data_IF_354622583410
#
_entry.id   IF_354622583410
#
_cell.length_a   1.000
_cell.length_b   1.000
_cell.length_c   1.000
_cell.angle_alpha   90.00
_cell.angle_beta   90.00
_cell.angle_gamma   90.00
#
_symmetry.space_group_name_H-M   'P 1'
#
loop_
_entity.id
_entity.type
_entity.pdbx_description
1 polymer ?
#
# COMPACT_ATOMS: atom_id res chain seq x y z
N UNK A 1 7.07 7.31 0.18
CA UNK A 1 7.53 8.21 0.57
C UNK A 1 9.07 8.52 0.48
N UNK A 2 10.12 9.33 0.31
CA UNK A 2 10.96 8.74 -0.39
C UNK A 2 12.04 9.18 1.10
N UNK A 3 13.36 8.45 1.10
CA UNK A 3 14.20 8.77 2.14
C UNK A 3 14.78 10.15 2.14
N UNK A 4 14.70 10.58 3.41
CA UNK A 4 15.32 12.02 3.27
C UNK A 4 16.80 12.50 2.84
N UNK A 5 17.59 11.48 3.13
CA UNK A 5 18.64 11.65 2.56
C UNK A 5 19.10 11.58 1.02
N UNK A 6 18.09 11.04 0.28
CA UNK A 6 17.72 11.14 -0.94
C UNK A 6 17.15 12.13 -1.87
N UNK A 7 16.31 12.98 -1.08
CA UNK A 7 15.90 14.61 -0.88
C UNK A 7 16.59 15.39 -0.95
N UNK A 8 17.78 15.61 0.16
CA UNK A 8 18.64 16.42 0.45
C UNK A 8 19.24 16.26 -0.91
N UNK A 9 20.23 15.21 -1.12
CA UNK A 9 21.27 15.11 -2.40
C UNK A 9 20.37 15.70 -3.89
N UNK A 10 18.96 15.21 -3.81
CA UNK A 10 18.34 15.48 -5.04
C UNK A 10 18.25 17.28 -5.22
N UNK A 11 17.67 17.84 -3.80
CA UNK A 11 17.76 19.28 -3.75
C UNK A 11 19.20 19.88 -4.01
N UNK A 12 20.06 19.74 -3.49
CA UNK A 12 21.46 20.26 -3.60
C UNK A 12 21.95 20.16 -5.20
N UNK A 13 21.55 18.71 -5.61
CA UNK A 13 22.53 18.51 -7.24
C UNK A 13 21.44 19.78 -8.01
N UNK A 14 19.77 19.26 -7.76
CA UNK A 14 18.92 20.61 -8.64
C UNK A 14 19.40 21.65 -8.88
N UNK A 15 19.66 22.84 -6.99
CA UNK A 15 20.51 23.99 -7.02
C UNK A 15 21.34 24.41 -7.65
N UNK A 16 22.28 23.33 -7.75
CA UNK A 16 23.72 23.46 -8.95
C UNK A 16 23.72 23.90 -10.08
N UNK A 17 22.06 23.29 -10.67
CA UNK A 17 22.19 23.55 -12.29
C UNK A 17 20.51 24.73 -12.42
N UNK A 18 20.52 25.29 -10.99
CA UNK A 18 19.25 26.38 -11.50
C UNK A 18 19.38 27.57 -12.14
N UNK A 19 21.01 27.73 -12.80
CA UNK A 19 20.91 28.96 -14.07
C UNK A 19 20.95 28.04 -14.62
N UNK A 20 21.95 26.83 -15.06
CA UNK A 20 22.26 26.54 -15.98
C UNK A 20 21.54 25.48 -16.69
N UNK A 21 20.32 25.06 -16.17
CA UNK A 21 19.75 24.17 -16.78
C UNK A 21 19.97 22.61 -16.77
N UNK A 22 19.41 21.58 -17.45
CA UNK A 22 19.93 20.24 -17.31
C UNK A 22 19.58 19.83 -19.20
N UNK A 23 20.87 19.50 -19.69
CA UNK A 23 20.91 19.06 -20.57
C UNK A 23 20.31 17.18 -20.84
N UNK A 24 19.90 17.28 -21.91
CA UNK A 24 18.86 15.83 -21.96
C UNK A 24 19.33 15.09 -23.29
N UNK A 25 19.93 13.96 -23.56
CA UNK A 25 20.29 13.30 -22.13
C UNK A 25 21.33 12.97 -21.75
N UNK A 26 22.82 14.21 -22.18
CA UNK A 26 24.02 14.42 -21.56
C UNK A 26 24.18 14.86 -20.30
N UNK A 27 23.44 14.98 -19.30
CA UNK A 27 23.57 15.19 -17.86
C UNK A 27 22.91 13.88 -17.26
N UNK A 28 21.68 13.44 -17.49
CA UNK A 28 21.05 12.21 -17.50
C UNK A 28 21.56 11.46 -16.29
N UNK A 29 22.54 10.81 -16.81
CA UNK A 29 23.18 9.46 -15.94
C UNK A 29 24.18 10.11 -15.19
N UNK A 30 25.31 11.43 -15.29
CA UNK A 30 26.10 12.17 -14.43
C UNK A 30 24.77 12.41 -13.11
N UNK A 31 23.50 12.60 -13.08
CA UNK A 31 23.25 13.12 -11.75
C UNK A 31 22.26 12.04 -11.55
N UNK A 32 22.54 11.27 -12.31
CA UNK A 32 21.45 9.72 -11.26
C UNK A 32 22.63 9.04 -10.45
N UNK A 33 24.23 9.21 -11.11
CA UNK A 33 25.03 8.18 -10.36
C UNK A 33 25.73 9.10 -8.94
N UNK A 34 25.06 10.85 -9.04
CA UNK A 34 25.91 11.62 -8.11
C UNK A 34 24.31 11.71 -6.92
N UNK A 35 23.42 11.34 -7.34
CA UNK A 35 22.31 11.71 -6.32
C UNK A 35 21.76 10.02 -5.88
N UNK A 36 22.59 9.05 -6.26
CA UNK A 36 21.91 7.90 -6.19
C UNK A 36 23.46 6.54 -5.85
N UNK A 37 24.51 7.02 -5.24
CA UNK A 37 25.94 6.47 -5.22
C UNK A 37 25.64 4.76 -4.78
N UNK A 38 26.38 3.94 -5.73
CA UNK A 38 26.62 2.50 -5.09
C UNK A 38 26.48 2.23 -3.88
N UNK A 39 26.22 1.32 -3.24
CA UNK A 39 26.46 0.86 -1.81
C UNK A 39 27.37 0.49 -2.13
N UNK A 40 27.88 0.67 -0.53
CA UNK A 40 29.68 1.38 -0.20
C UNK A 40 30.66 2.58 -1.27
N UNK A 41 30.13 2.98 -1.63
CA UNK A 41 30.34 4.07 -2.43
C UNK A 41 30.03 5.51 -1.54
N UNK A 42 30.80 6.26 -0.78
CA UNK A 42 30.97 7.56 -0.37
C UNK A 42 29.60 8.50 -1.06
N UNK A 43 29.99 8.44 -2.16
CA UNK A 43 29.07 9.00 -2.99
C UNK A 43 30.07 10.61 -2.71
N UNK A 44 29.02 11.74 -3.73
CA UNK A 44 29.55 13.39 -2.92
C UNK A 44 29.17 13.55 -1.95
N UNK A 45 29.95 13.19 -0.87
CA UNK A 45 29.94 13.59 0.57
C UNK A 45 29.04 15.00 1.05
N UNK A 46 29.28 16.18 -0.12
CA UNK A 46 29.18 17.49 -0.59
C UNK A 46 27.37 17.88 -0.60
N UNK A 47 26.89 16.86 -1.20
CA UNK A 47 25.56 16.64 -1.36
C UNK A 47 25.23 16.21 -0.09
N UNK A 48 25.46 15.88 1.24
CA UNK A 48 24.96 15.56 2.22
C UNK A 48 25.75 16.03 3.63
N UNK A 49 26.14 16.76 3.52
CA UNK A 49 26.93 17.59 4.60
C UNK A 49 25.84 18.22 5.79
N UNK A 50 25.91 17.31 6.42
CA UNK A 50 24.94 18.53 7.90
C UNK A 50 23.96 17.27 7.69
N UNK A 51 23.51 16.57 6.71
CA UNK A 51 22.79 15.34 7.05
C UNK A 51 23.31 14.23 7.09
N UNK A 52 24.42 13.01 7.63
CA UNK A 52 24.99 12.55 8.32
C UNK A 52 24.61 11.23 8.41
N UNK A 53 23.61 11.83 9.50
CA UNK A 53 22.30 11.30 10.24
C UNK A 53 21.14 10.58 9.15
N UNK A 54 21.11 11.03 8.48
CA UNK A 54 20.22 10.71 7.88
C UNK A 54 20.53 9.73 6.27
N UNK A 55 21.61 9.64 5.97
CA UNK A 55 22.66 9.02 5.06
C UNK A 55 22.60 8.04 5.78
N UNK A 56 23.29 8.03 6.94
CA UNK A 56 23.31 6.48 7.48
C UNK A 56 22.29 5.88 7.93
N UNK A 57 20.88 6.51 8.37
CA UNK A 57 19.72 5.91 8.22
C UNK A 57 19.19 5.35 6.62
N UNK A 58 19.10 6.08 5.92
CA UNK A 58 18.92 5.33 4.33
C UNK A 58 20.25 4.10 4.32
N UNK A 59 21.10 4.13 3.98
CA UNK A 59 22.38 2.73 4.51
C UNK A 59 21.93 1.48 5.04
N UNK A 60 21.25 2.00 6.53
CA UNK A 60 20.52 1.48 7.43
C UNK A 60 19.47 0.27 6.88
N UNK A 61 19.01 1.13 6.24
CA UNK A 61 17.08 0.88 5.70
C UNK A 61 17.75 0.01 4.26
N UNK A 62 18.66 0.32 3.91
CA UNK A 62 19.12 -0.77 2.30
C UNK A 62 19.56 -1.75 2.92
N UNK A 63 20.34 -1.74 4.01
CA UNK A 63 21.30 -3.23 4.16
C UNK A 63 20.00 -4.68 4.92
N UNK A 64 18.94 -3.61 5.71
CA UNK A 64 17.54 -4.40 6.19
C UNK A 64 16.92 -5.00 4.88
N UNK A 65 16.96 -4.35 3.94
CA UNK A 65 15.97 -4.59 3.05
C UNK A 65 16.79 -5.97 2.08
N UNK A 66 17.94 -5.58 1.71
CA UNK A 66 18.85 -6.45 0.85
C UNK A 66 19.03 -7.78 2.16
N UNK A 67 19.08 -7.79 3.14
CA UNK A 67 19.28 -8.79 3.87
C UNK A 67 17.79 -9.58 4.41
N UNK A 68 16.70 -9.09 4.40
CA UNK A 68 15.04 -9.79 4.31
C UNK A 68 14.92 -10.15 2.35
N UNK A 69 15.89 -9.34 1.42
CA UNK A 69 16.13 -10.06 0.09
C UNK A 69 16.81 -11.68 0.25
N UNK A 70 17.20 -11.32 0.98
CA UNK A 70 18.68 -12.78 0.97
C UNK A 70 17.93 -13.74 1.97
N UNK A 71 17.01 -14.04 2.74
CA UNK A 71 16.64 -14.39 3.36
C UNK A 71 14.98 -15.27 2.97
N UNK A 72 14.17 -14.03 2.11
CA UNK A 72 13.16 -14.29 0.96
C UNK A 72 13.35 -15.35 0.03
N UNK A 73 14.27 -15.11 -0.13
CA UNK A 73 15.10 -15.37 -1.57
C UNK A 73 14.87 -17.13 -1.90
N UNK A 74 14.66 -17.58 -2.89
CA UNK A 74 14.98 -19.21 -2.94
C UNK A 74 16.63 -19.35 -3.43
N UNK A 75 17.03 -19.85 -3.15
CA UNK A 75 18.47 -20.56 -2.96
C UNK A 75 18.97 -20.25 -4.57
N UNK A 76 20.33 -19.35 -4.54
CA UNK A 76 21.08 -20.02 -5.93
C UNK A 76 20.97 -20.85 -6.59
N UNK A 77 20.98 -21.30 -8.03
CA UNK A 77 21.16 -22.42 -8.90
C UNK A 77 22.29 -22.95 -8.01
N UNK A 78 23.54 -22.89 -7.88
CA UNK A 78 24.64 -23.29 -7.43
C UNK A 78 24.68 -23.69 -5.44
N UNK A 79 23.30 -22.84 -4.90
CA UNK A 79 23.69 -23.24 -3.69
C UNK A 79 22.45 -23.58 -2.61
N UNK A 80 21.92 -24.79 -3.14
CA UNK A 80 21.26 -26.18 -2.76
C UNK A 80 21.34 -27.21 -3.02
N UNK A 81 21.73 -28.43 -2.48
CA UNK A 81 22.19 -29.61 -2.57
C UNK A 81 20.26 -30.83 -2.62
N UNK A 82 19.34 -30.24 -2.28
CA UNK A 82 18.17 -31.00 -2.46
C UNK A 82 16.81 -29.44 -2.83
N UNK A 83 16.14 -30.85 -3.41
CA UNK A 83 14.92 -29.67 -3.93
C UNK A 83 14.13 -28.82 -3.01
N UNK A 84 14.36 -30.04 -1.73
CA UNK A 84 13.37 -29.52 -0.55
C UNK A 84 13.50 -28.08 0.01
N UNK A 85 15.16 -27.79 -0.24
CA UNK A 85 15.85 -26.56 -0.10
C UNK A 85 14.97 -25.43 -0.59
N UNK A 86 14.38 -25.27 -1.38
CA UNK A 86 13.67 -24.58 -2.27
C UNK A 86 12.01 -24.24 -1.67
N UNK A 87 11.82 -25.28 -0.57
CA UNK A 87 10.66 -25.03 0.07
C UNK A 87 10.51 -24.62 1.71
N UNK A 88 11.80 -25.04 1.67
CA UNK A 88 12.26 -25.18 3.52
C UNK A 88 12.16 -23.72 3.80
N UNK A 89 10.93 -23.25 3.89
CA UNK A 89 10.68 -22.36 5.06
C UNK A 89 9.18 -21.78 4.95
N UNK A 90 8.81 -21.56 6.08
CA UNK A 90 7.73 -21.02 6.63
C UNK A 90 7.92 -19.67 6.46
N UNK A 91 7.52 -19.11 5.05
CA UNK A 91 7.08 -17.96 4.66
C UNK A 91 5.56 -17.64 5.11
N UNK A 92 5.42 -17.03 5.82
CA UNK A 92 3.75 -16.16 5.52
C UNK A 92 3.78 -15.81 4.59
N UNK A 93 2.50 -16.14 3.78
CA UNK A 93 2.14 -15.58 2.67
C UNK A 93 2.42 -13.95 2.31
N UNK A 94 2.26 -13.12 3.77
CA UNK A 94 2.56 -11.89 3.69
C UNK A 94 3.70 -11.39 3.50
N UNK A 95 4.86 -12.33 3.73
CA UNK A 95 6.23 -11.90 3.45
C UNK A 95 7.03 -12.61 2.17
N UNK A 96 5.86 -13.40 1.36
CA UNK A 96 6.76 -13.43 -0.20
C UNK A 96 6.14 -12.70 -1.24
N UNK A 97 5.80 -11.17 -0.76
CA UNK A 97 5.42 -9.96 -1.32
C UNK A 97 6.53 -10.08 -2.43
N UNK A 98 6.97 -9.60 -3.84
CA UNK A 98 7.89 -9.49 -4.52
C UNK A 98 8.00 -7.56 -4.68
N UNK A 99 7.04 -7.14 -3.45
CA UNK A 99 7.37 -5.44 -3.73
C UNK A 99 7.83 -5.08 -2.39
N UNK A 100 9.09 -4.90 -1.95
CA UNK A 100 9.18 -4.47 -0.77
C UNK A 100 8.30 -2.62 -0.52
N UNK A 101 7.75 -2.64 0.79
CA UNK A 101 7.06 -1.34 1.11
C UNK A 101 5.85 -0.62 0.11
N UNK A 102 5.26 -1.23 -0.42
CA UNK A 102 4.01 -1.01 -0.97
C UNK A 102 2.61 -2.25 -0.21
N UNK A 103 2.82 -2.77 0.93
CA UNK A 103 1.32 -3.45 0.87
C UNK A 103 0.36 -2.57 0.96
N UNK A 104 -0.44 -3.29 -0.02
CA UNK A 104 -1.91 -2.49 -0.20
C UNK A 104 -2.91 -3.53 -0.34
N UNK A 105 -3.85 -2.62 0.82
CA UNK A 105 -5.19 -3.60 0.96
C UNK A 105 -6.49 -3.32 -0.44
N UNK A 106 -7.07 -3.87 -0.11
CA UNK A 106 -8.35 -3.46 -1.21
C UNK A 106 -9.24 -2.90 -0.20
N UNK A 107 -9.91 -1.87 0.20
CA UNK A 107 -11.14 -1.06 0.74
C UNK A 107 -12.34 -1.31 0.08
N UNK A 108 -13.77 -2.03 0.60
CA UNK A 108 -15.08 -1.84 -0.27
C UNK A 108 -15.94 -0.94 1.09
N UNK A 109 -16.21 0.75 0.51
CA UNK A 109 -16.92 1.64 0.73
C UNK A 109 -18.60 0.96 0.85
N UNK A 110 -19.51 0.07 1.50
CA UNK A 110 -20.71 0.32 1.57
C UNK A 110 -21.64 1.11 2.62
N UNK A 111 -22.94 1.71 2.26
CA UNK A 111 -23.64 2.25 3.36
C UNK A 111 -24.31 1.27 3.59
N UNK A 112 -24.97 1.49 5.10
CA UNK A 112 -25.96 0.78 5.52
C UNK A 112 -26.86 1.92 6.18
N UNK A 113 -28.43 1.71 6.19
CA UNK A 113 -29.36 2.81 6.71
C UNK A 113 -30.07 2.16 7.52
N UNK A 114 -31.09 2.58 8.05
CA UNK A 114 -32.11 1.56 8.73
C UNK A 114 -32.48 0.47 8.43
N UNK A 115 -32.72 0.55 7.22
CA UNK A 115 -33.54 -0.80 6.35
C UNK A 115 -32.51 -2.38 5.97
N UNK A 116 -31.10 -2.03 6.83
CA UNK A 116 -29.84 -2.69 6.91
C UNK A 116 -29.57 -2.96 5.47
N UNK A 117 -30.00 -2.74 4.75
CA UNK A 117 -29.62 -3.01 2.78
C UNK A 117 -27.97 -2.47 2.44
N UNK A 118 -27.29 -3.15 2.85
CA UNK A 118 -25.61 -2.86 2.18
C UNK A 118 -26.16 -1.85 0.53
N UNK A 119 -25.73 -0.70 1.08
CA UNK A 119 -25.57 0.31 -0.97
C UNK A 119 -24.36 0.40 -1.47
N UNK A 120 -23.40 0.64 -2.62
CA UNK A 120 -22.87 1.11 -2.92
C UNK A 120 -22.63 2.26 -3.14
N UNK A 121 -21.29 3.31 -3.87
CA UNK A 121 -21.58 4.35 -4.31
C UNK A 121 -22.32 5.66 -3.71
N UNK A 122 -22.88 4.99 -2.31
CA UNK A 122 -23.57 5.98 -1.01
C UNK A 122 -24.61 5.50 -0.79
N UNK A 123 -25.64 6.54 0.61
CA UNK A 123 -26.48 5.96 0.73
C UNK A 123 -27.74 5.63 -0.22
N UNK A 124 -27.78 6.20 -1.35
CA UNK A 124 -28.92 6.17 -2.65
C UNK A 124 -28.65 5.40 -3.56
N UNK A 125 -27.36 5.09 -3.47
CA UNK A 125 -27.00 3.82 -4.79
C UNK A 125 -27.36 2.47 -4.82
N UNK A 126 -27.17 1.93 -5.80
CA UNK A 126 -27.61 0.63 -5.77
C UNK A 126 -26.97 -0.42 -4.40
N UNK A 127 -28.30 -1.21 -4.30
CA UNK A 127 -27.21 -2.26 -3.56
C UNK A 127 -26.99 -3.31 -3.43
N UNK A 128 -25.49 -3.43 -2.44
CA UNK A 128 -24.82 -4.44 -2.75
C UNK A 128 -25.02 -5.95 -3.38
N UNK A 129 -25.50 -6.48 -4.13
CA UNK A 129 -25.81 -7.74 -4.91
C UNK A 129 -25.62 -9.13 -3.97
N UNK A 130 -26.67 -9.58 -4.00
CA UNK A 130 -26.97 -10.80 -2.47
C UNK A 130 -26.68 -11.83 -3.05
N UNK A 131 -25.13 -12.67 -2.71
CA UNK A 131 -25.26 -13.75 -3.37
C UNK A 131 -26.36 -14.49 -3.22
N UNK A 132 -26.44 -15.61 -4.26
CA UNK A 132 -27.36 -16.89 -4.73
C UNK A 132 -26.57 -18.63 -4.60
N UNK A 133 -26.71 -19.04 -3.24
CA UNK A 133 -26.42 -20.60 -3.44
C UNK A 133 -24.81 -20.07 -2.85
N UNK A 134 -24.52 -18.74 -2.48
CA UNK A 134 -22.99 -18.56 -2.33
C UNK A 134 -22.32 -18.25 -3.77
N UNK A 135 -22.62 -17.36 -4.55
CA UNK A 135 -22.42 -17.27 -5.46
C UNK A 135 -22.78 -15.94 -6.15
N UNK A 136 -22.16 -15.21 -6.76
CA UNK A 136 -22.49 -13.98 -7.76
C UNK A 136 -22.47 -14.40 -9.02
N UNK A 137 -23.07 -13.83 -9.73
CA UNK A 137 -22.69 -13.82 -11.19
C UNK A 137 -21.52 -12.60 -11.12
N UNK A 138 -20.59 -12.91 -12.59
CA UNK A 138 -19.24 -12.65 -13.00
C UNK A 138 -19.60 -10.87 -13.22
N UNK A 139 -20.55 -10.55 -13.78
CA UNK A 139 -21.01 -8.97 -13.86
C UNK A 139 -21.05 -8.46 -12.43
N UNK A 140 -21.96 -9.21 -11.29
CA UNK A 140 -21.82 -8.66 -10.35
C UNK A 140 -20.90 -8.67 -9.84
N UNK A 141 -20.20 -9.51 -9.75
CA UNK A 141 -19.13 -9.28 -9.08
C UNK A 141 -17.98 -8.55 -9.13
N UNK A 142 -18.01 -8.27 -11.08
CA UNK A 142 -16.80 -7.25 -11.45
C UNK A 142 -17.49 -5.88 -11.11
N UNK A 143 -18.85 -5.42 -10.72
CA UNK A 143 -19.18 -4.69 -10.44
C UNK A 143 -19.33 -4.03 -9.07
N UNK A 144 -18.94 -5.10 -7.90
CA UNK A 144 -18.51 -4.76 -6.47
C UNK A 144 -17.11 -4.75 -6.68
N UNK A 145 -16.18 -5.19 -7.44
CA UNK A 145 -14.74 -4.83 -7.39
C UNK A 145 -13.96 -3.72 -8.06
N UNK A 146 -15.27 -3.37 -8.88
CA UNK A 146 -15.08 -1.66 -9.37
C UNK A 146 -14.79 -0.57 -8.58
N UNK A 147 -15.84 -1.23 -7.25
CA UNK A 147 -15.84 -0.11 -6.62
C UNK A 147 -14.95 -0.49 -5.35
N UNK A 148 -14.13 -1.50 -5.26
CA UNK A 148 -13.18 -1.50 -4.25
C UNK A 148 -11.99 -0.37 -4.69
N UNK A 149 -11.32 -0.19 -3.15
CA UNK A 149 -10.16 1.55 -3.52
C UNK A 149 -9.28 0.92 -2.46
N UNK A 150 -8.13 0.89 -3.22
CA UNK A 150 -7.09 0.10 -3.32
C UNK A 150 -6.10 1.33 -1.91
N UNK A 151 -6.02 0.73 -1.27
CA UNK A 151 -5.86 1.52 0.34
C UNK A 151 -4.07 1.08 0.68
N UNK A 152 -3.57 2.06 1.25
CA UNK A 152 -2.45 2.15 1.56
C UNK A 152 -2.37 1.70 3.04
N UNK A 153 -1.20 0.35 3.25
CA UNK A 153 -1.56 -0.32 4.50
C UNK A 153 -0.97 0.46 5.77
N UNK A 154 -0.03 1.79 5.78
CA UNK A 154 0.11 2.68 6.18
C UNK A 154 -0.67 2.89 7.16
N UNK A 155 -2.38 3.88 7.09
CA UNK A 155 -3.20 3.89 7.86
C UNK A 155 -3.78 2.55 8.32
N UNK A 156 -3.99 1.15 8.02
CA UNK A 156 -4.13 0.05 8.74
C UNK A 156 -2.95 -0.55 9.65
N UNK A 157 -2.24 -0.10 9.67
CA UNK A 157 -0.92 -0.99 10.18
C UNK A 157 -1.07 -0.98 11.74
N UNK A 158 -1.42 -0.18 12.56
CA UNK A 158 -2.33 -0.57 13.96
C UNK A 158 -3.22 -1.79 13.72
N UNK A 159 -3.41 -1.99 12.85
CA UNK A 159 -4.75 -3.20 13.10
C UNK A 159 -4.49 -4.47 12.42
N UNK A 160 -3.85 -5.57 13.31
CA UNK A 160 -3.28 -6.82 12.33
C UNK A 160 -4.33 -7.60 11.32
N UNK A 161 -3.82 -7.89 10.56
CA UNK A 161 -4.24 -7.99 9.51
C UNK A 161 -5.78 -9.25 9.30
N UNK A 162 -5.58 -9.98 10.48
CA UNK A 162 -6.45 -11.22 10.46
C UNK A 162 -7.35 -10.30 11.83
N UNK A 163 -7.55 -9.05 12.27
CA UNK A 163 -8.43 -8.50 12.58
C UNK A 163 -9.24 -7.03 12.18
N UNK A 164 -8.37 -7.01 10.40
CA UNK A 164 -9.49 -5.93 9.73
C UNK A 164 -10.58 -6.42 9.58
N UNK A 165 -11.79 -5.45 9.58
CA UNK A 165 -12.88 -5.65 8.93
C UNK A 165 -13.07 -6.38 8.21
N UNK A 166 -14.25 -7.67 7.60
CA UNK A 166 -14.45 -8.31 6.54
C UNK A 166 -15.99 -8.05 6.55
N UNK A 167 -16.30 -8.28 5.05
CA UNK A 167 -17.73 -7.98 4.46
C UNK A 167 -18.50 -9.26 5.61
N UNK A 168 -19.61 -8.78 5.70
CA UNK A 168 -20.54 -9.45 6.02
C UNK A 168 -20.55 -11.28 5.64
N UNK A 169 -20.93 -12.26 6.13
CA UNK A 169 -21.71 -13.65 5.52
C UNK A 169 -23.45 -13.02 4.72
N UNK A 170 -22.79 -13.82 3.53
CA UNK A 170 -22.56 -14.74 2.63
C UNK A 170 -20.94 -13.96 1.62
N UNK A 171 -20.75 -12.53 1.75
CA UNK A 171 -20.18 -12.56 0.95
C UNK A 171 -18.37 -12.80 1.32
N UNK A 172 -18.29 -12.75 2.54
CA UNK A 172 -16.62 -12.97 3.05
C UNK A 172 -16.45 -14.60 2.39
N UNK A 173 -17.67 -15.39 2.31
CA UNK A 173 -17.33 -16.59 1.82
C UNK A 173 -16.54 -16.60 0.32
N UNK A 174 -17.09 -15.95 -0.22
CA UNK A 174 -16.73 -15.68 -2.01
C UNK A 174 -15.53 -15.00 -2.06
N UNK A 175 -14.42 -15.92 -2.61
CA UNK A 175 -12.91 -15.49 -3.32
C UNK A 175 -13.86 -14.63 -4.56
N UNK A 176 -13.13 -13.16 -4.89
CA UNK A 176 -11.70 -12.85 -4.19
C UNK A 176 -12.82 -11.93 -2.58
N UNK A 177 -14.10 -11.61 -2.62
CA UNK A 177 -14.54 -10.72 -1.98
C UNK A 177 -14.55 -10.79 0.01
N UNK A 178 -14.05 -12.08 0.21
CA UNK A 178 -13.27 -12.56 1.57
C UNK A 178 -11.97 -11.62 1.64
N UNK A 179 -11.17 -11.22 1.15
CA UNK A 179 -10.07 -10.37 1.45
C UNK A 179 -10.14 -8.86 0.97
N UNK A 180 -11.49 -8.44 1.10
CA UNK A 180 -11.86 -6.94 1.06
C UNK A 180 -11.64 -6.50 2.40
N UNK A 181 -11.58 -5.74 2.60
CA UNK A 181 -11.31 -4.71 3.78
C UNK A 181 -12.93 -4.07 3.70
N UNK A 182 -13.71 -4.11 4.85
CA UNK A 182 -15.16 -3.70 4.48
C UNK A 182 -15.13 -2.38 5.29
N UNK A 183 -15.10 -1.35 4.66
CA UNK A 183 -15.52 -0.06 5.16
C UNK A 183 -17.00 0.69 5.10
N UNK A 184 -17.42 0.11 6.63
CA UNK A 184 -19.05 0.34 6.84
C UNK A 184 -19.56 1.61 6.80
N UNK A 185 -20.27 2.76 6.21
CA UNK A 185 -20.24 4.10 6.39
C UNK A 185 -21.75 3.92 7.15
N UNK A 186 -22.19 4.00 8.07
CA UNK A 186 -23.64 4.15 9.19
C UNK A 186 -23.65 5.31 8.59
N UNK A 187 -25.63 5.64 7.82
CA UNK A 187 -25.85 5.94 8.11
C UNK A 187 -27.58 6.48 8.77
N UNK A 188 -27.34 7.66 8.76
CA UNK A 188 -28.48 8.07 10.12
C UNK A 188 -29.95 8.07 9.74
N UNK A 189 -30.95 8.10 10.13
CA UNK A 189 -32.65 7.96 10.25
C UNK A 189 -32.67 9.48 9.18
N UNK A 190 -31.64 10.35 9.08
CA UNK A 190 -31.78 11.21 8.26
C UNK A 190 -31.32 10.97 6.80
N UNK A 191 -30.77 10.37 6.67
CA UNK A 191 -30.27 10.19 5.32
C UNK A 191 -28.86 10.45 5.48
N UNK A 192 -28.01 11.05 6.22
CA UNK A 192 -26.85 11.53 6.31
C UNK A 192 -25.52 10.33 6.42
N UNK A 193 -24.80 9.73 5.66
CA UNK A 193 -23.65 9.02 6.02
C UNK A 193 -22.56 9.13 7.27
N UNK A 194 -22.00 8.69 7.85
CA UNK A 194 -20.87 9.35 8.77
C UNK A 194 -19.38 8.13 8.24
N UNK A 195 -18.03 8.69 8.34
CA UNK A 195 -16.91 8.25 8.31
C UNK A 195 -17.14 6.48 8.92
N UNK A 196 -16.52 5.16 8.34
CA UNK A 196 -16.67 4.14 8.26
C UNK A 196 -15.32 3.94 9.31
N UNK A 197 -15.52 3.30 10.42
CA UNK A 197 -14.33 2.50 11.40
C UNK A 197 -13.63 1.74 11.10
N UNK A 198 -11.80 1.63 11.17
CA UNK A 198 -11.53 0.76 11.43
C UNK A 198 -10.30 1.09 12.14
N UNK A 199 -10.53 0.05 13.35
CA UNK A 199 -9.56 0.53 14.49
C UNK A 199 -10.04 1.75 15.30
N UNK A 200 -8.81 2.50 15.41
CA UNK A 200 -8.71 3.61 15.98
C UNK A 200 -9.43 4.82 14.82
N UNK A 201 -9.16 4.42 13.54
CA UNK A 201 -9.03 4.76 12.32
C UNK A 201 -10.31 4.98 12.23
N UNK A 202 -11.02 6.64 11.61
CA UNK A 202 -12.35 7.17 10.53
C UNK A 202 -11.64 7.52 9.57
N UNK A 203 -12.33 6.79 8.48
CA UNK A 203 -12.06 6.82 6.85
C UNK A 203 -13.23 7.70 5.96
N UNK A 204 -13.05 8.46 5.27
CA UNK A 204 -14.43 8.75 4.62
C UNK A 204 -14.30 8.92 3.29
N UNK A 205 -15.33 7.98 2.86
CA UNK A 205 -15.12 8.20 1.04
C UNK A 205 -15.84 9.21 0.33
N UNK A 206 -14.67 10.32 0.19
CA UNK A 206 -15.42 11.88 -0.57
C UNK A 206 -15.72 11.85 -2.01
N UNK A 207 -16.17 12.73 -2.14
CA UNK A 207 -16.55 12.17 -3.77
C UNK A 207 -15.54 13.01 -4.77
N UNK A 208 -14.56 14.03 -4.11
CA UNK A 208 -13.43 15.10 -4.72
C UNK A 208 -11.65 14.66 -4.40
N UNK A 209 -12.11 13.68 -3.60
CA UNK A 209 -11.04 13.68 -3.53
C UNK A 209 -10.49 12.06 -2.81
N UNK A 210 -11.83 11.57 -2.78
CA UNK A 210 -11.38 10.19 -2.27
C UNK A 210 -11.54 9.73 -1.08
N UNK A 211 -10.55 8.49 -0.86
CA UNK A 211 -10.75 7.84 0.70
C UNK A 211 -9.20 8.71 1.46
N UNK A 212 -10.32 9.54 2.49
CA UNK A 212 -9.83 10.25 3.36
C UNK A 212 -9.73 9.90 4.64
N UNK A 213 -8.38 10.09 5.73
CA UNK A 213 -9.05 9.89 7.05
C UNK A 213 -9.23 11.23 7.40
N UNK A 214 -10.79 11.09 8.56
CA UNK A 214 -10.93 12.20 8.92
C UNK A 214 -10.81 12.27 10.78
N UNK A 215 -10.92 13.55 11.36
CA UNK A 215 -10.29 13.35 12.61
C UNK A 215 -11.99 13.37 13.06
N UNK A 216 -12.48 12.57 14.57
CA UNK A 216 -13.39 12.05 15.22
C UNK A 216 -14.34 13.62 15.37
#
# INVERSE_FOLDING_TARGET
MYPTASLVRAHRLLDEHAESGILVPEDVQRLVDRGNPAAGDKGDLELIRDFEEAETRRQADEMIKRSEGKRVGIPRPRGFKALNELSDGLLPEERASTRFQADSERGLPYFVGADGVPRLDGPEGPALPRPSDGKLSREELISVMRRSVPMPRGPLSSVPPDRLPRLPRPWCDIWPLGELVALEHPVSERGKAAPARVGERMLWLDDDVGLEEVAE
#
